data_IF_128214283566
#
_entry.id   IF_128214283566
#
_cell.length_a   1.000
_cell.length_b   1.000
_cell.length_c   1.000
_cell.angle_alpha   90.00
_cell.angle_beta   90.00
_cell.angle_gamma   90.00
#
_symmetry.space_group_name_H-M   'P 1'
#
loop_
_entity.id
_entity.type
_entity.pdbx_description
1 polymer ?
#
# COMPACT_ATOMS: atom_id res chain seq x y z
N UNK A 1 -0.95 4.44 6.75
CA UNK A 1 -1.29 3.57 6.52
C UNK A 1 -2.70 3.22 5.46
N UNK A 2 -2.50 2.69 4.81
CA UNK A 2 -3.77 2.65 3.81
C UNK A 2 -5.03 1.75 4.41
N UNK A 3 -4.96 0.82 5.41
CA UNK A 3 -6.15 0.35 6.26
C UNK A 3 -6.91 1.33 6.80
N UNK A 4 -6.96 2.76 6.80
CA UNK A 4 -7.62 3.64 7.41
C UNK A 4 -9.33 4.00 7.32
N UNK A 5 -9.99 3.07 7.53
CA UNK A 5 -11.45 3.15 7.49
C UNK A 5 -12.12 4.27 8.13
N UNK A 6 -13.37 5.08 7.71
CA UNK A 6 -14.47 5.86 8.27
C UNK A 6 -15.42 4.96 8.35
N UNK A 7 -15.50 3.31 8.72
CA UNK A 7 -16.75 2.76 9.09
C UNK A 7 -16.22 1.72 9.08
N UNK A 8 -16.39 1.17 10.25
CA UNK A 8 -16.43 -0.41 10.45
C UNK A 8 -16.68 -1.28 9.23
N UNK A 9 -16.24 -2.50 8.80
CA UNK A 9 -15.68 -3.20 7.63
C UNK A 9 -17.50 -4.08 7.29
N UNK A 10 -17.73 -4.48 8.89
CA UNK A 10 -18.44 -5.04 9.05
C UNK A 10 -19.98 -4.42 8.96
N UNK A 11 -20.26 -3.15 9.09
CA UNK A 11 -21.12 -2.05 8.59
C UNK A 11 -21.73 -2.37 7.16
N UNK A 12 -23.08 -2.51 7.30
CA UNK A 12 -24.06 -3.16 5.71
C UNK A 12 -23.88 -1.85 4.76
N UNK A 13 -23.50 -1.12 4.80
CA UNK A 13 -23.10 0.51 4.05
C UNK A 13 -21.72 0.58 3.70
N UNK A 14 -20.67 -0.39 4.09
CA UNK A 14 -19.44 -0.18 3.93
C UNK A 14 -19.22 -0.48 2.75
N UNK A 15 -18.42 0.42 2.00
CA UNK A 15 -18.00 -0.34 0.72
C UNK A 15 -16.44 0.26 0.82
N UNK A 16 -15.64 -0.80 0.41
CA UNK A 16 -14.23 -0.38 -0.16
C UNK A 16 -13.96 0.59 -0.91
N UNK A 17 -14.61 1.32 -1.55
CA UNK A 17 -14.51 2.18 -2.22
C UNK A 17 -14.37 3.66 -2.20
N UNK A 18 -15.52 3.75 -1.33
CA UNK A 18 -16.25 4.66 -0.48
C UNK A 18 -15.87 5.31 0.90
N UNK A 19 -15.16 4.11 1.65
CA UNK A 19 -14.70 4.08 3.24
C UNK A 19 -13.46 3.73 3.57
N UNK A 20 -12.67 3.49 2.49
CA UNK A 20 -11.07 3.49 3.08
C UNK A 20 -10.49 4.88 2.62
N UNK A 21 -10.03 5.61 3.25
CA UNK A 21 -9.76 6.87 3.67
C UNK A 21 -8.97 7.46 2.34
N UNK A 22 -7.65 6.56 2.59
CA UNK A 22 -6.59 6.76 1.95
C UNK A 22 -6.95 6.91 -0.14
N UNK A 23 -8.11 5.84 -0.08
CA UNK A 23 -8.39 4.97 -1.35
C UNK A 23 -9.36 6.11 -2.14
N UNK A 24 -10.27 6.91 -1.09
CA UNK A 24 -10.93 7.77 -1.13
C UNK A 24 -9.72 9.17 -1.84
N UNK A 25 -9.13 9.40 -0.69
CA UNK A 25 -8.59 10.64 -1.39
C UNK A 25 -7.59 10.44 -3.08
N UNK A 26 -7.21 9.17 -2.99
CA UNK A 26 -6.11 9.21 -4.45
C UNK A 26 -7.18 9.07 -5.43
N UNK A 27 -8.37 8.44 -4.92
CA UNK A 27 -9.66 8.65 -6.28
C UNK A 27 -9.82 9.94 -6.80
N UNK A 28 -9.76 10.89 -5.98
CA UNK A 28 -10.13 12.08 -5.86
C UNK A 28 -9.00 12.92 -6.57
N UNK A 29 -8.07 12.86 -6.65
CA UNK A 29 -6.81 13.73 -6.56
C UNK A 29 -6.25 13.43 -7.68
N UNK A 30 -5.48 14.60 -8.59
CA UNK A 30 -4.94 14.58 -9.82
C UNK A 30 -3.20 14.37 -9.94
N UNK A 31 -3.11 14.07 -11.22
CA UNK A 31 -2.14 13.65 -11.62
C UNK A 31 -0.83 14.29 -11.00
N UNK A 32 -0.02 13.93 -10.22
CA UNK A 32 1.87 14.37 -9.61
C UNK A 32 2.93 13.84 -10.15
N UNK A 33 3.43 14.59 -11.44
CA UNK A 33 4.34 14.12 -12.37
C UNK A 33 5.80 14.39 -11.36
N UNK A 34 6.47 13.27 -11.55
CA UNK A 34 8.01 13.35 -10.61
C UNK A 34 7.66 12.87 -9.55
N UNK A 35 6.45 12.02 -9.11
CA UNK A 35 6.79 11.49 -7.81
C UNK A 35 7.20 9.93 -8.44
N UNK A 36 8.08 9.37 -6.95
CA UNK A 36 7.98 7.95 -7.23
C UNK A 36 7.71 6.83 -5.77
N UNK A 37 7.33 6.13 -5.90
CA UNK A 37 6.39 5.10 -4.45
C UNK A 37 7.04 4.33 -4.45
N UNK A 38 7.45 3.91 -3.12
CA UNK A 38 7.73 2.19 -2.36
C UNK A 38 7.02 2.01 -1.42
N UNK A 39 6.46 1.08 -1.86
CA UNK A 39 5.61 0.39 -0.90
C UNK A 39 6.22 -1.01 -0.34
N UNK A 40 5.47 -1.40 1.17
CA UNK A 40 6.29 -2.59 1.76
C UNK A 40 5.02 -3.05 2.32
N UNK A 41 4.89 -3.94 2.56
CA UNK A 41 3.67 -5.21 3.42
C UNK A 41 4.33 -6.05 3.97
N UNK A 42 4.30 -6.56 5.30
CA UNK A 42 4.33 -7.50 5.86
C UNK A 42 3.28 -8.69 5.71
N UNK A 43 3.62 -10.09 5.38
CA UNK A 43 2.23 -10.99 5.38
C UNK A 43 1.61 -11.46 7.20
N UNK A 44 2.94 -11.30 7.92
CA UNK A 44 2.24 -11.14 9.36
C UNK A 44 1.83 -10.09 10.47
N UNK A 45 1.58 -9.12 9.43
CA UNK A 45 1.29 -7.80 9.90
C UNK A 45 0.04 -7.40 10.74
N UNK A 46 -1.07 -8.59 10.25
CA UNK A 46 -2.22 -9.02 11.41
C UNK A 46 -2.87 -9.99 10.80
N UNK A 47 -4.18 -10.11 11.07
CA UNK A 47 -4.91 -11.75 10.52
C UNK A 47 -6.19 -11.07 9.77
N UNK A 48 -6.54 -9.98 9.51
CA UNK A 48 -7.73 -9.28 9.09
C UNK A 48 -7.61 -10.01 7.70
N UNK A 49 -8.83 -10.67 7.09
CA UNK A 49 -8.96 -10.87 6.20
C UNK A 49 -10.60 -10.87 5.37
N UNK A 50 -11.19 -9.33 5.07
CA UNK A 50 -12.67 -8.92 5.02
C UNK A 50 -13.20 -9.46 4.02
N UNK A 51 -12.25 -9.97 2.91
CA UNK A 51 -13.05 -10.33 1.77
C UNK A 51 -12.80 -12.29 1.71
N UNK A 52 -12.09 -12.26 2.59
CA UNK A 52 -11.87 -14.16 2.87
C UNK A 52 -11.35 -14.61 2.02
N UNK A 53 -10.27 -14.36 0.95
CA UNK A 53 -9.47 -15.00 0.19
C UNK A 53 -8.19 -15.08 0.30
N UNK A 54 -7.99 -15.41 1.68
CA UNK A 54 -6.66 -16.06 2.45
C UNK A 54 -5.59 -15.20 2.33
N UNK A 55 -5.84 -13.69 1.98
CA UNK A 55 -5.03 -12.79 1.67
C UNK A 55 -4.85 -11.40 2.95
N UNK A 56 -4.35 -10.82 3.90
CA UNK A 56 -4.43 -10.22 4.97
C UNK A 56 -4.62 -8.91 4.37
N UNK A 57 -6.04 -7.85 4.58
CA UNK A 57 -5.94 -6.89 4.51
C UNK A 57 -5.29 -5.92 3.98
N UNK A 58 -4.10 -5.79 4.72
CA UNK A 58 -2.86 -4.66 4.79
C UNK A 58 -2.40 -5.05 3.24
N UNK A 59 -2.19 -6.15 2.43
CA UNK A 59 -1.20 -6.47 1.25
C UNK A 59 -2.64 -6.11 0.44
N UNK A 60 -4.23 -6.70 0.54
CA UNK A 60 -5.06 -6.20 -0.50
C UNK A 60 -5.27 -4.40 -0.60
N UNK A 61 -5.26 -4.06 0.57
CA UNK A 61 -5.16 -2.80 0.54
C UNK A 61 -4.10 -1.93 -0.13
N UNK A 62 -2.90 -2.47 0.15
CA UNK A 62 -1.53 -1.98 -0.21
C UNK A 62 -1.62 -2.01 -2.26
N UNK A 63 -2.10 -2.68 -2.67
CA UNK A 63 -2.13 -3.50 -4.15
C UNK A 63 -3.50 -3.01 -4.87
N UNK A 64 -4.32 -2.71 -3.95
CA UNK A 64 -5.61 -1.79 -4.59
C UNK A 64 -4.90 0.00 -4.66
N UNK A 65 -4.45 0.36 -3.99
CA UNK A 65 -3.63 1.75 -3.85
C UNK A 65 -2.59 1.57 -5.29
N UNK A 66 -1.74 1.06 -5.02
CA UNK A 66 -1.09 0.73 -6.25
C UNK A 66 -1.45 0.79 -7.74
N UNK A 67 -2.69 0.11 -7.93
CA UNK A 67 -3.35 -0.39 -9.43
C UNK A 67 -4.27 1.15 -9.41
N UNK A 68 -4.50 1.60 -8.06
CA UNK A 68 -4.97 2.68 -8.12
C UNK A 68 -4.39 3.85 -9.05
N UNK A 69 -2.80 3.63 -8.63
CA UNK A 69 -2.06 5.15 -8.76
C UNK A 69 -1.97 4.60 -10.28
N UNK A 70 -2.03 3.57 -11.03
CA UNK A 70 -1.47 2.77 -12.37
C UNK A 70 -2.75 3.32 -13.38
N UNK A 71 -3.60 2.92 -12.84
CA UNK A 71 -4.76 3.15 -13.42
C UNK A 71 -5.05 4.46 -13.71
N UNK A 72 -5.32 5.55 -13.06
CA UNK A 72 -4.77 7.23 -12.75
C UNK A 72 -4.00 7.66 -13.57
N UNK A 73 -2.52 6.90 -13.75
CA UNK A 73 -1.85 7.11 -14.17
C UNK A 73 -0.70 8.29 -14.23
N UNK A 74 -1.25 8.02 -12.17
CA UNK A 74 -0.08 9.07 -11.33
C UNK A 74 0.69 9.00 -11.12
N UNK A 75 1.43 7.87 -11.71
CA UNK A 75 3.27 7.36 -12.11
C UNK A 75 2.84 6.12 -13.02
N UNK A 76 4.48 5.97 -13.41
CA UNK A 76 4.67 4.96 -14.34
C UNK A 76 5.03 3.74 -13.80
N UNK A 77 4.51 2.67 -14.38
CA UNK A 77 5.14 1.30 -13.59
C UNK A 77 6.78 1.27 -13.12
N UNK A 78 7.69 2.52 -13.88
CA UNK A 78 8.42 2.33 -13.16
C UNK A 78 8.73 2.86 -12.04
N UNK A 79 7.97 3.68 -11.67
CA UNK A 79 8.37 4.97 -10.45
C UNK A 79 7.53 4.01 -9.00
N UNK A 80 6.72 2.84 -9.48
CA UNK A 80 6.24 1.76 -8.17
C UNK A 80 7.24 0.49 -7.58
N UNK A 81 7.78 0.67 -6.46
CA UNK A 81 8.45 -0.44 -5.77
C UNK A 81 7.19 -1.00 -4.72
N UNK A 82 7.21 -2.50 -4.53
CA UNK A 82 6.25 -2.94 -3.94
C UNK A 82 7.08 -4.05 -3.12
N UNK A 83 7.33 -4.28 -1.94
CA UNK A 83 7.97 -5.29 -1.31
C UNK A 83 6.97 -6.02 -0.42
N UNK A 84 6.93 -7.25 -0.43
CA UNK A 84 6.41 -7.85 0.57
C UNK A 84 7.04 -8.98 1.40
N UNK A 85 6.66 -9.06 2.43
CA UNK A 85 8.21 -9.87 2.89
C UNK A 85 6.77 -11.29 3.73
N UNK A 86 7.28 -12.23 3.59
CA UNK A 86 6.53 -13.41 3.99
C UNK A 86 6.48 -13.66 5.68
N UNK A 87 7.11 -13.23 6.25
CA UNK A 87 7.83 -13.00 7.84
C UNK A 87 7.45 -12.21 8.24
N UNK A 88 7.34 -10.41 7.42
CA UNK A 88 7.21 -9.21 7.97
C UNK A 88 5.95 -8.86 8.71
N UNK A 89 6.24 -8.59 10.08
CA UNK A 89 5.07 -8.20 10.98
C UNK A 89 5.45 -6.24 11.42
N UNK A 90 4.17 -5.98 11.84
CA UNK A 90 4.34 -4.19 11.72
C UNK A 90 5.26 -3.71 13.35
N UNK A 91 6.11 -4.04 12.56
CA UNK A 91 7.71 -3.52 13.67
C UNK A 91 8.69 -2.97 12.61
N UNK A 92 9.39 -2.15 14.18
CA UNK A 92 11.01 -2.33 13.58
C UNK A 92 12.04 -3.13 12.81
N UNK A 93 11.09 -4.64 13.58
CA UNK A 93 12.34 -5.55 13.30
C UNK A 93 12.14 -5.44 11.47
N UNK A 94 11.21 -5.68 11.03
CA UNK A 94 10.92 -5.96 10.07
C UNK A 94 11.19 -5.07 8.77
N UNK A 95 10.66 -2.88 9.44
CA UNK A 95 11.16 -2.06 8.60
C UNK A 95 12.99 -2.10 8.52
N UNK A 96 13.21 -2.31 9.45
CA UNK A 96 14.91 -1.97 9.35
C UNK A 96 15.60 -3.24 8.58
N UNK A 97 14.83 -4.48 7.96
CA UNK A 97 15.19 -5.26 7.30
C UNK A 97 15.40 -4.60 5.74
N UNK A 98 13.79 -4.15 5.47
CA UNK A 98 14.03 -3.31 4.17
C UNK A 98 14.75 -2.14 4.17
N UNK A 99 14.40 -1.17 5.05
CA UNK A 99 15.23 0.27 4.80
C UNK A 99 16.11 0.18 4.30
N UNK A 100 17.48 -0.29 3.80
CA UNK A 100 18.47 -0.18 3.28
C UNK A 100 17.92 -0.32 1.52
N UNK A 101 16.99 -1.85 1.32
CA UNK A 101 17.01 -1.64 -0.07
C UNK A 101 16.34 0.15 -0.50
N UNK A 102 15.51 0.24 0.21
CA UNK A 102 14.91 1.82 0.27
C UNK A 102 15.88 3.05 0.23
N UNK A 103 16.82 2.51 0.53
CA UNK A 103 18.10 3.74 0.79
C UNK A 103 18.83 3.94 -0.86
N UNK A 104 18.95 2.29 -1.09
CA UNK A 104 19.70 2.29 -2.51
C UNK A 104 18.79 2.67 -3.52
N UNK A 105 17.43 2.41 -3.84
CA UNK A 105 16.12 2.86 -4.73
C UNK A 105 16.34 4.72 -4.41
N UNK A 106 16.15 4.73 -3.79
CA UNK A 106 15.74 6.19 -3.50
C UNK A 106 17.18 7.44 -3.85
N UNK A 107 18.20 7.00 -3.31
CA UNK A 107 19.32 7.51 -3.59
C UNK A 107 20.64 6.77 -4.14
N UNK A 108 20.29 6.26 -5.15
CA UNK A 108 21.35 5.52 -5.88
C UNK A 108 22.92 5.90 -6.36
N UNK A 109 23.49 5.28 -6.48
CA UNK A 109 25.04 6.14 -6.26
C UNK A 109 25.35 6.04 -8.03
N UNK A 110 25.84 7.07 -8.23
CA UNK A 110 25.91 7.47 -9.63
C UNK A 110 25.33 7.86 -10.71
N UNK A 111 23.62 8.56 -10.38
CA UNK A 111 22.97 9.27 -10.85
C UNK A 111 23.31 10.73 -10.61
#
# INVERSE_FOLDING_TARGET
>A
SFWWRDKASEDSSYSDEKNRIMYSKLKASRKKPGLQYWFYAGALEEKSDRDKDSIIDVIDDTKDIINLLLKKNVVATEGIVYKESPTGIHDYSSWSEVFPEFLVWAFPIGR
#
